data_IF_143484651648
#
_entry.id   IF_143484651648
#
_cell.length_a   1.000
_cell.length_b   1.000
_cell.length_c   1.000
_cell.angle_alpha   90.00
_cell.angle_beta   90.00
_cell.angle_gamma   90.00
#
_symmetry.space_group_name_H-M   'P 1'
#
loop_
_entity.id
_entity.type
_entity.pdbx_description
1 polymer ?
#
# COMPACT_ATOMS: atom_id res chain seq x y z
N UNK A 1 -5.02 -2.89 -23.33
CA UNK A 1 -4.25 -3.74 -23.67
C UNK A 1 -2.79 -2.51 -24.20
N UNK A 2 -1.75 -2.40 -24.21
CA UNK A 2 -0.76 -1.68 -24.01
C UNK A 2 0.55 -2.59 -25.02
N UNK A 3 0.49 -2.10 -25.98
CA UNK A 3 2.03 -2.47 -26.68
C UNK A 3 2.82 -1.05 -26.60
N UNK A 4 4.10 -2.12 -26.05
CA UNK A 4 5.06 -1.08 -25.88
C UNK A 4 5.84 -1.30 -27.36
N UNK A 5 6.61 -0.44 -28.28
CA UNK A 5 7.91 -0.77 -28.83
C UNK A 5 8.65 -1.98 -29.03
N UNK A 6 8.35 -3.17 -29.80
CA UNK A 6 9.28 -3.79 -29.59
C UNK A 6 10.75 -3.64 -29.64
N UNK A 7 11.21 -2.80 -28.89
CA UNK A 7 12.89 -2.91 -28.94
C UNK A 7 13.17 -4.17 -28.35
N UNK A 8 14.20 -4.91 -29.08
CA UNK A 8 14.38 -6.39 -28.42
C UNK A 8 15.41 -6.66 -27.42
N UNK A 9 15.76 -5.00 -26.52
CA UNK A 9 16.56 -5.20 -25.84
C UNK A 9 16.01 -5.00 -24.20
N UNK A 10 15.28 -5.74 -23.32
CA UNK A 10 14.99 -5.52 -22.14
C UNK A 10 13.72 -4.88 -21.88
N UNK A 11 12.59 -4.92 -22.71
CA UNK A 11 10.99 -4.06 -22.18
C UNK A 11 9.82 -4.57 -22.19
N UNK A 12 9.07 -4.96 -21.01
CA UNK A 12 7.75 -5.69 -20.85
C UNK A 12 7.26 -5.58 -22.71
N UNK A 13 6.99 -6.57 -23.24
CA UNK A 13 5.94 -6.07 -24.52
C UNK A 13 4.73 -6.12 -24.48
N UNK A 14 4.00 -6.50 -23.33
CA UNK A 14 2.55 -6.32 -23.48
C UNK A 14 2.64 -6.50 -22.28
N UNK A 15 1.32 -5.19 -21.77
CA UNK A 15 0.71 -5.21 -20.48
C UNK A 15 -1.16 -5.22 -20.67
N UNK A 16 -0.99 -6.30 -19.94
CA UNK A 16 -3.02 -6.33 -20.22
C UNK A 16 -3.21 -6.16 -18.74
N UNK A 17 -4.75 -4.94 -18.82
CA UNK A 17 -5.37 -4.86 -17.38
C UNK A 17 -6.55 -6.15 -17.49
N UNK A 18 -6.80 -6.88 -16.42
CA UNK A 18 -7.80 -7.60 -15.87
C UNK A 18 -8.81 -7.40 -15.24
N UNK A 19 -9.97 -7.83 -14.74
CA UNK A 19 -10.69 -7.45 -13.62
C UNK A 19 -11.57 -8.32 -13.70
N UNK A 20 -11.80 -9.02 -12.19
CA UNK A 20 -12.53 -10.05 -11.76
C UNK A 20 -14.22 -10.19 -11.58
N UNK A 21 -14.60 -8.85 -11.13
CA UNK A 21 -16.12 -8.61 -12.09
C UNK A 21 -17.06 -8.57 -10.00
N UNK A 22 -16.22 -8.45 -9.65
CA UNK A 22 -16.98 -8.39 -7.84
C UNK A 22 -17.43 -6.94 -7.33
N UNK A 23 -18.02 -6.55 -6.69
CA UNK A 23 -18.32 -5.31 -6.06
C UNK A 23 -17.85 -4.31 -5.69
N UNK A 24 -16.28 -4.78 -5.24
CA UNK A 24 -14.96 -4.02 -4.92
C UNK A 24 -14.13 -4.88 -5.58
N UNK A 25 -14.00 -5.11 -7.13
CA UNK A 25 -13.16 -5.69 -7.73
C UNK A 25 -11.43 -5.65 -7.54
N UNK A 26 -10.85 -7.27 -8.14
CA UNK A 26 -9.42 -6.59 -7.81
C UNK A 26 -9.02 -6.82 -9.47
N UNK A 27 -7.92 -5.10 -10.03
CA UNK A 27 -7.97 -5.16 -11.15
C UNK A 27 -6.13 -5.96 -10.43
N UNK A 28 -5.81 -6.59 -12.08
CA UNK A 28 -4.10 -7.01 -12.00
C UNK A 28 -4.15 -6.47 -13.01
N UNK A 29 -2.72 -6.38 -13.41
CA UNK A 29 -1.64 -6.09 -14.49
C UNK A 29 -1.15 -7.51 -14.93
N UNK A 30 -1.38 -8.10 -15.98
CA UNK A 30 -0.48 -8.98 -16.58
C UNK A 30 0.31 -8.16 -17.73
N UNK A 31 2.12 -8.34 -16.68
CA UNK A 31 2.90 -8.14 -17.76
C UNK A 31 3.65 -9.51 -18.48
N UNK A 32 4.05 -9.58 -19.42
CA UNK A 32 4.28 -10.74 -20.50
C UNK A 32 5.85 -9.59 -21.29
N UNK A 33 6.66 -10.32 -21.20
CA UNK A 33 7.85 -10.14 -22.13
C UNK A 33 8.51 -11.56 -22.48
N UNK A 34 8.92 -11.53 -24.32
CA UNK A 34 9.11 -12.66 -24.64
C UNK A 34 10.83 -13.08 -25.14
N UNK A 35 11.80 -11.21 -24.69
CA UNK A 35 12.82 -11.48 -24.93
C UNK A 35 13.67 -11.16 -23.88
N UNK A 36 14.86 -11.84 -23.96
CA UNK A 36 15.08 -13.18 -24.02
C UNK A 36 14.60 -14.26 -23.88
N UNK A 37 13.91 -14.17 -22.75
CA UNK A 37 12.71 -15.47 -22.86
C UNK A 37 11.55 -15.03 -22.60
N UNK A 38 10.09 -16.17 -22.60
CA UNK A 38 9.09 -15.79 -22.16
C UNK A 38 8.92 -16.12 -20.36
N UNK A 39 8.58 -14.68 -20.00
CA UNK A 39 8.33 -13.93 -18.20
C UNK A 39 7.10 -13.83 -18.51
N UNK A 40 6.27 -14.02 -17.26
CA UNK A 40 5.04 -13.70 -17.45
C UNK A 40 4.91 -12.75 -15.56
N UNK A 41 4.80 -11.43 -15.15
CA UNK A 41 4.57 -10.87 -14.02
C UNK A 41 3.20 -10.64 -14.04
N UNK A 42 2.38 -11.22 -12.76
CA UNK A 42 0.82 -10.42 -12.35
C UNK A 42 1.42 -10.05 -11.39
N UNK A 43 0.43 -8.38 -11.25
CA UNK A 43 0.68 -7.42 -10.88
C UNK A 43 -0.69 -7.13 -9.94
N UNK A 44 -1.06 -7.60 -8.55
CA UNK A 44 -2.07 -7.07 -8.04
C UNK A 44 -2.06 -5.69 -7.76
N UNK A 45 -2.82 -4.88 -8.50
CA UNK A 45 -3.08 -3.42 -7.97
C UNK A 45 -4.98 -3.26 -7.48
N UNK A 46 -5.44 -4.16 -7.12
CA UNK A 46 -6.37 -4.22 -5.85
C UNK A 46 -7.84 -2.99 -7.13
N UNK A 47 -8.32 -2.64 -5.68
CA UNK A 47 -8.92 -1.38 -6.37
C UNK A 47 -8.58 0.06 -7.30
N UNK A 48 -7.57 -0.10 -7.16
CA UNK A 48 -6.86 1.22 -8.92
C UNK A 48 -7.68 0.74 -9.83
N UNK A 49 -8.51 1.28 -9.85
CA UNK A 49 -9.29 1.50 -11.42
C UNK A 49 -8.64 2.23 -12.57
N UNK A 50 -8.17 3.50 -11.84
CA UNK A 50 -6.78 3.95 -12.76
C UNK A 50 -5.47 3.63 -12.52
N UNK A 51 -4.29 3.52 -13.72
CA UNK A 51 -3.20 3.01 -13.76
C UNK A 51 -2.78 3.95 -15.09
N UNK A 52 -1.47 5.11 -14.65
CA UNK A 52 -1.31 6.19 -15.04
C UNK A 52 0.36 4.77 -15.75
N UNK A 53 0.18 4.89 -16.74
CA UNK A 53 1.29 4.13 -17.88
C UNK A 53 1.61 5.40 -18.18
N UNK A 54 3.35 5.79 -18.23
CA UNK A 54 4.36 6.84 -18.70
C UNK A 54 5.18 5.83 -19.47
N UNK A 55 5.39 6.71 -20.81
CA UNK A 55 6.58 6.20 -21.76
C UNK A 55 7.78 6.42 -21.07
N UNK A 56 8.96 5.68 -21.56
CA UNK A 56 10.28 5.94 -20.85
C UNK A 56 10.85 5.38 -21.95
N UNK A 57 12.00 6.31 -22.64
CA UNK A 57 12.15 5.98 -24.00
C UNK A 57 13.54 4.92 -23.58
N UNK A 58 13.66 3.90 -24.80
CA UNK A 58 14.50 2.71 -24.57
C UNK A 58 14.23 1.84 -23.23
N UNK A 59 13.48 1.64 -22.41
CA UNK A 59 12.84 0.92 -21.67
C UNK A 59 11.17 0.87 -21.69
N UNK A 60 10.77 -0.38 -20.25
CA UNK A 60 9.57 -0.28 -20.02
C UNK A 60 8.94 0.87 -19.33
N UNK A 61 7.63 1.01 -19.62
CA UNK A 61 6.95 2.22 -19.02
C UNK A 61 6.72 1.89 -17.50
N UNK A 62 6.98 3.57 -17.27
CA UNK A 62 6.63 3.65 -15.52
C UNK A 62 5.33 3.12 -15.41
N UNK A 63 4.67 2.24 -13.93
CA UNK A 63 3.38 2.21 -13.43
C UNK A 63 2.83 2.72 -12.87
N UNK A 64 2.29 4.04 -12.42
CA UNK A 64 1.72 4.68 -11.25
C UNK A 64 0.07 4.29 -10.97
N UNK A 65 0.02 3.49 -9.86
CA UNK A 65 -1.15 4.01 -9.01
C UNK A 65 -1.09 3.31 -8.14
N UNK A 66 -2.84 3.71 -7.53
CA UNK A 66 -3.00 3.69 -5.47
C UNK A 66 -2.92 2.43 -4.82
N UNK A 67 -2.29 1.97 -3.65
CA UNK A 67 -1.69 0.46 -3.00
C UNK A 67 -3.11 0.22 -2.07
N UNK A 68 -4.18 0.06 -2.64
CA UNK A 68 -5.79 -0.57 -1.95
C UNK A 68 -5.26 -1.91 -0.76
N UNK A 69 -4.37 -2.07 -0.40
CA UNK A 69 -3.86 -3.28 0.62
C UNK A 69 -4.61 -2.93 2.07
N UNK A 70 -4.74 -1.43 2.31
CA UNK A 70 -5.53 -1.00 3.61
C UNK A 70 -7.16 -1.02 3.08
N UNK A 71 -7.81 -1.20 2.02
CA UNK A 71 -9.29 -1.38 1.98
C UNK A 71 -9.98 -1.87 2.92
N UNK A 72 -11.06 -1.02 3.63
CA UNK A 72 -11.93 -1.34 4.49
C UNK A 72 -10.96 -2.19 6.06
N UNK A 73 -9.98 -1.52 6.50
CA UNK A 73 -8.97 -1.81 7.38
C UNK A 73 -9.36 -0.90 8.64
N UNK A 74 -10.65 -1.04 9.36
CA UNK A 74 -10.57 -1.03 10.48
C UNK A 74 -11.89 0.94 10.20
N UNK A 75 -12.07 1.00 8.65
CA UNK A 75 -12.43 2.13 8.27
C UNK A 75 -13.19 1.77 6.91
N UNK A 76 -14.70 2.55 6.64
CA UNK A 76 -15.33 2.18 4.83
C UNK A 76 -14.22 2.39 4.13
N UNK A 77 -14.69 1.64 2.77
CA UNK A 77 -13.92 2.21 1.45
C UNK A 77 -13.22 3.98 1.16
N UNK A 78 -14.79 4.25 1.33
CA UNK A 78 -14.51 6.05 1.31
C UNK A 78 -13.09 6.40 2.05
N UNK A 79 -13.30 5.88 3.04
CA UNK A 79 -11.93 6.34 4.47
C UNK A 79 -10.72 5.93 3.97
N UNK A 80 -10.64 4.59 3.37
CA UNK A 80 -9.31 3.56 3.49
C UNK A 80 -8.41 4.29 2.33
N UNK A 81 -6.98 4.53 3.22
CA UNK A 81 -6.07 5.39 2.84
C UNK A 81 -5.68 4.02 1.53
N UNK A 82 -5.08 4.91 0.52
CA UNK A 82 -4.46 4.16 -0.64
C UNK A 82 -2.94 5.07 -1.12
N UNK A 83 -2.27 4.79 -0.44
CA UNK A 83 -0.73 5.31 -0.68
C UNK A 83 0.11 5.08 -1.85
N UNK A 84 0.26 6.12 -2.80
CA UNK A 84 0.24 5.87 -4.46
C UNK A 84 1.65 5.19 -4.70
N UNK A 85 2.00 3.95 -5.79
CA UNK A 85 2.93 3.00 -6.12
C UNK A 85 3.45 3.74 -7.63
N UNK A 86 4.41 3.70 -7.63
CA UNK A 86 5.51 4.19 -8.90
C UNK A 86 6.28 2.58 -9.07
N UNK A 87 6.38 1.34 -10.28
CA UNK A 87 7.16 0.69 -10.39
C UNK A 87 7.97 1.18 -11.61
N UNK A 88 8.81 0.60 -11.97
CA UNK A 88 9.99 0.71 -12.79
C UNK A 88 10.07 -0.66 -13.48
N UNK A 89 10.61 -1.00 -14.85
CA UNK A 89 10.65 -2.01 -15.81
C UNK A 89 12.60 -2.26 -15.28
N UNK A 90 12.70 -3.19 -14.27
CA UNK A 90 14.29 -3.70 -14.26
C UNK A 90 14.11 -4.59 -15.59
N UNK A 91 15.05 -4.29 -16.44
CA UNK A 91 16.01 -4.81 -17.62
C UNK A 91 16.43 -6.11 -17.22
N UNK A 92 17.80 -6.30 -16.57
CA UNK A 92 18.41 -7.37 -15.41
C UNK A 92 17.52 -8.20 -15.38
N UNK A 93 16.69 -7.86 -14.41
CA UNK A 93 15.84 -9.19 -14.05
C UNK A 93 14.17 -9.36 -14.83
N UNK A 94 14.35 -9.14 -16.01
CA UNK A 94 13.06 -8.97 -16.63
C UNK A 94 11.43 -8.48 -16.03
N UNK A 95 11.70 -8.45 -15.12
CA UNK A 95 10.18 -7.60 -14.58
C UNK A 95 10.20 -6.49 -13.59
N UNK A 96 8.93 -5.85 -13.32
CA UNK A 96 9.04 -4.59 -12.88
C UNK A 96 9.22 -4.61 -11.12
N UNK A 97 9.46 -3.73 -10.70
CA UNK A 97 9.98 -3.41 -9.17
C UNK A 97 9.71 -2.07 -9.31
N UNK A 98 10.04 -1.64 -7.49
CA UNK A 98 9.29 -1.14 -6.66
C UNK A 98 10.10 0.44 -7.36
N UNK A 99 9.70 1.74 -7.97
CA UNK A 99 10.40 2.91 -8.26
C UNK A 99 11.01 3.51 -7.02
N UNK A 100 11.93 2.95 -6.47
CA UNK A 100 12.00 3.76 -4.94
C UNK A 100 12.56 5.31 -5.05
N UNK A 101 13.59 5.63 -6.22
CA UNK A 101 13.68 7.13 -6.86
C UNK A 101 12.34 8.12 -7.12
N UNK A 102 11.11 7.26 -7.24
CA UNK A 102 10.10 8.04 -7.61
C UNK A 102 9.38 8.21 -6.57
N UNK A 103 9.62 7.42 -5.70
CA UNK A 103 8.45 7.11 -4.67
C UNK A 103 9.41 8.04 -3.30
N UNK A 104 10.52 8.13 -3.12
CA UNK A 104 11.79 8.64 -2.18
C UNK A 104 10.76 10.03 -2.25
N UNK A 105 10.72 11.02 -0.93
CA UNK A 105 10.34 11.99 -0.33
C UNK A 105 11.42 12.80 0.89
N UNK A 106 11.96 13.66 0.93
CA UNK A 106 12.82 14.00 2.24
C UNK A 106 11.93 13.51 3.33
N UNK A 107 12.35 13.26 4.42
CA UNK A 107 12.22 13.06 5.90
C UNK A 107 11.37 14.08 6.16
N UNK A 108 9.95 14.34 6.91
CA UNK A 108 9.58 15.10 7.69
C UNK A 108 10.51 15.71 8.09
N UNK A 109 10.21 16.84 8.39
CA UNK A 109 10.74 18.29 9.47
C UNK A 109 9.80 17.44 10.98
N UNK A 110 10.93 18.06 12.56
CA UNK A 110 10.20 17.43 13.78
C UNK A 110 9.20 18.45 13.58
N UNK A 111 8.74 19.54 12.93
CA UNK A 111 8.10 20.91 13.06
C UNK A 111 6.65 20.41 12.54
N UNK A 112 7.02 19.39 11.24
CA UNK A 112 6.05 18.39 10.44
C UNK A 112 5.44 17.70 11.48
N UNK A 113 5.98 16.56 11.75
CA UNK A 113 5.90 15.66 12.74
C UNK A 113 4.48 15.92 13.80
N UNK A 114 5.19 17.16 14.45
CA UNK A 114 4.57 18.35 15.47
C UNK A 114 3.10 18.66 14.80
N UNK A 115 3.21 19.04 13.80
CA UNK A 115 1.90 19.49 12.83
C UNK A 115 0.67 18.11 13.20
N UNK A 116 1.19 17.11 12.20
CA UNK A 116 1.00 16.24 11.82
C UNK A 116 0.22 15.53 13.34
N UNK A 117 1.10 15.09 14.18
CA UNK A 117 0.71 14.71 15.56
C UNK A 117 -0.85 15.82 15.78
N UNK A 118 -0.52 16.96 16.42
CA UNK A 118 -1.27 17.54 16.67
C UNK A 118 -3.10 17.56 15.85
N UNK A 119 -2.85 17.74 14.76
CA UNK A 119 -4.20 17.58 13.55
C UNK A 119 -4.59 16.31 13.97
N UNK A 120 -3.69 15.09 14.33
CA UNK A 120 -4.56 13.90 14.94
C UNK A 120 -5.52 14.11 16.27
N UNK A 121 -4.70 14.46 17.31
CA UNK A 121 -4.81 14.96 18.45
C UNK A 121 -6.29 15.98 18.44
N UNK A 122 -6.58 16.43 17.58
CA UNK A 122 -7.97 17.07 17.34
C UNK A 122 -8.87 16.42 16.56
N UNK A 123 -8.92 15.31 15.98
CA UNK A 123 -9.30 14.48 14.87
C UNK A 123 -10.87 14.18 15.92
N UNK A 124 -12.35 14.15 15.78
CA UNK A 124 -13.27 13.61 16.55
C UNK A 124 -13.55 12.05 15.56
N UNK A 125 -13.36 10.96 16.96
CA UNK A 125 -13.67 9.98 16.81
C UNK A 125 -14.38 8.92 17.65
N UNK A 126 -15.64 8.04 16.65
CA UNK A 126 -16.21 7.97 17.57
C UNK A 126 -15.90 6.90 18.37
N UNK A 127 -16.49 7.37 19.74
CA UNK A 127 -15.89 6.10 21.24
C UNK A 127 -16.07 4.93 20.96
N UNK A 128 -17.14 4.42 20.30
CA UNK A 128 -17.86 3.36 19.87
C UNK A 128 -16.70 2.45 18.95
N UNK A 129 -15.88 2.98 18.50
CA UNK A 129 -14.76 2.55 17.67
C UNK A 129 -13.29 2.47 18.22
N UNK A 130 -12.66 1.21 18.62
CA UNK A 130 -12.07 0.60 19.60
C UNK A 130 -10.12 1.43 19.01
N UNK A 131 -10.59 1.77 17.43
CA UNK A 131 -9.09 2.22 16.48
C UNK A 131 -9.45 3.82 16.62
N UNK A 132 -7.66 4.25 16.53
CA UNK A 132 -7.50 5.41 16.26
C UNK A 132 -8.05 5.99 14.86
N UNK A 133 -8.30 7.51 14.89
CA UNK A 133 -8.56 7.79 13.52
C UNK A 133 -8.02 6.86 12.36
N UNK A 134 -8.45 7.34 11.24
CA UNK A 134 -8.08 6.61 10.20
C UNK A 134 -6.89 7.40 9.41
N UNK A 135 -6.73 9.01 9.67
CA UNK A 135 -5.87 9.51 9.36
C UNK A 135 -4.76 9.21 10.29
N UNK A 136 -4.52 8.67 11.02
CA UNK A 136 -3.51 8.19 11.71
C UNK A 136 -2.67 7.08 10.97
N UNK A 137 -2.87 6.30 10.57
CA UNK A 137 -2.89 4.97 9.66
C UNK A 137 -2.71 5.73 7.94
N UNK A 138 -3.30 6.81 7.36
CA UNK A 138 -3.09 7.15 6.18
C UNK A 138 -1.68 7.77 6.08
N UNK A 139 -1.83 9.07 7.65
CA UNK A 139 0.19 9.34 6.80
C UNK A 139 1.05 8.87 7.50
N UNK A 140 1.09 6.72 8.46
CA UNK A 140 2.05 7.03 8.78
C UNK A 140 2.02 5.87 7.51
N UNK A 141 1.00 5.28 6.25
CA UNK A 141 1.24 4.82 5.43
C UNK A 141 1.93 5.35 4.16
N UNK A 142 1.94 6.68 4.01
CA UNK A 142 2.45 8.47 3.60
C UNK A 142 3.88 8.32 4.04
N UNK A 143 4.14 8.24 5.39
CA UNK A 143 5.62 8.26 5.54
C UNK A 143 6.35 6.50 5.33
N UNK A 144 5.79 5.90 5.37
CA UNK A 144 6.41 4.52 4.90
C UNK A 144 6.63 4.39 3.33
N UNK A 145 5.81 4.96 2.63
CA UNK A 145 6.06 4.24 1.37
C UNK A 145 6.53 5.29 0.42
N UNK A 146 7.07 7.06 1.33
CA UNK A 146 8.23 7.65 1.09
C UNK A 146 9.49 6.98 1.50
N UNK A 147 9.65 5.91 1.80
CA UNK A 147 11.49 5.91 2.58
C UNK A 147 11.37 6.70 3.99
N UNK A 148 10.22 6.75 4.93
CA UNK A 148 10.49 7.47 6.05
C UNK A 148 9.65 6.87 7.12
N UNK A 149 9.73 5.17 7.34
CA UNK A 149 9.22 4.43 8.24
C UNK A 149 9.45 5.15 9.42
N UNK A 150 10.55 5.73 10.02
CA UNK A 150 10.96 5.77 11.13
C UNK A 150 10.34 6.83 12.24
N UNK A 151 9.84 8.14 11.01
CA UNK A 151 9.13 9.09 10.57
C UNK A 151 7.22 8.50 10.72
N UNK A 152 7.04 7.33 10.69
CA UNK A 152 5.47 7.14 10.75
C UNK A 152 5.66 6.19 12.21
N UNK A 153 6.83 5.74 12.68
CA UNK A 153 6.63 5.75 14.10
C UNK A 153 6.54 6.24 15.01
N UNK A 154 7.66 7.47 14.77
CA UNK A 154 7.76 8.58 15.74
C UNK A 154 5.94 9.06 16.13
N UNK A 155 5.67 9.83 14.63
CA UNK A 155 4.01 9.90 14.69
C UNK A 155 2.81 9.20 15.14
N UNK A 156 2.96 7.99 14.87
CA UNK A 156 2.59 7.49 16.13
C UNK A 156 2.94 7.34 17.33
N UNK A 157 3.84 7.31 17.68
CA UNK A 157 4.41 7.31 19.30
C UNK A 157 3.42 8.50 19.77
N UNK A 158 4.25 10.02 19.25
CA UNK A 158 3.79 11.09 19.83
C UNK A 158 2.28 11.45 19.60
N UNK A 159 1.25 10.73 18.73
CA UNK A 159 -0.60 11.35 18.50
C UNK A 159 -0.61 10.55 19.53
N UNK A 160 0.00 8.81 19.94
CA UNK A 160 -1.49 8.27 20.49
C UNK A 160 -1.90 8.93 21.70
N UNK A 161 -3.09 8.52 21.81
CA UNK A 161 -4.23 9.10 22.73
C UNK A 161 -4.46 7.22 23.92
N UNK A 162 -4.42 7.58 24.95
CA UNK A 162 -5.19 6.22 25.87
C UNK A 162 -6.70 5.79 25.48
N UNK A 163 -7.44 6.45 24.75
CA UNK A 163 -8.82 6.33 24.40
C UNK A 163 -8.70 5.59 23.01
N UNK A 164 -7.78 5.68 22.42
CA UNK A 164 -7.47 4.46 21.03
C UNK A 164 -7.06 3.24 21.55
N UNK A 165 -7.05 2.73 22.83
CA UNK A 165 -6.57 1.61 23.10
C UNK A 165 -5.19 1.35 23.18
N UNK A 166 -4.53 -0.25 23.31
CA UNK A 166 -3.32 -0.22 23.33
C UNK A 166 -2.54 -0.42 21.75
N UNK A 167 -1.41 0.69 22.17
CA UNK A 167 -0.77 1.12 21.03
C UNK A 167 0.27 -0.20 20.39
N UNK A 168 0.59 -1.06 21.51
CA UNK A 168 1.54 -2.51 20.95
C UNK A 168 0.35 -3.36 20.05
N UNK A 169 -1.03 -3.26 20.91
CA UNK A 169 -1.58 -4.21 19.85
C UNK A 169 -2.13 -3.02 18.87
N UNK A 170 -2.53 -2.57 18.23
CA UNK A 170 -2.34 -1.24 16.73
C UNK A 170 -1.15 -1.98 16.53
N UNK A 171 -0.43 -1.28 16.77
CA UNK A 171 1.04 -1.96 16.14
C UNK A 171 1.15 -2.86 15.23
N UNK A 172 1.19 -4.27 16.36
CA UNK A 172 0.96 -5.20 15.78
C UNK A 172 0.54 -5.98 14.40
N UNK A 173 -1.12 -5.19 15.13
CA UNK A 173 -2.22 -5.69 13.88
C UNK A 173 -2.03 -4.95 12.38
N UNK A 174 -1.21 -3.22 12.44
CA UNK A 174 -1.21 -2.70 11.23
C UNK A 174 0.59 -3.23 10.74
N UNK A 175 1.22 -3.53 11.53
CA UNK A 175 2.43 -4.71 11.06
C UNK A 175 1.98 -5.58 10.43
N UNK A 176 1.04 -6.36 10.58
CA UNK A 176 0.66 -7.96 10.04
C UNK A 176 -0.34 -7.10 8.98
N UNK A 177 -1.01 -6.43 8.94
CA UNK A 177 -1.45 -5.67 7.68
C UNK A 177 -0.54 -5.43 6.18
N UNK A 178 0.48 -4.48 7.00
CA UNK A 178 1.90 -4.58 5.79
C UNK A 178 1.86 -5.63 5.00
N UNK A 179 1.91 -6.84 5.82
CA UNK A 179 2.40 -8.09 5.09
C UNK A 179 1.83 -8.53 4.82
N UNK A 180 0.32 -8.44 4.60
CA UNK A 180 -0.61 -8.91 4.02
C UNK A 180 -0.83 -8.18 2.57
N UNK A 181 -0.17 -6.90 1.90
CA UNK A 181 -0.54 -6.64 0.95
C UNK A 181 0.91 -7.17 -0.23
N UNK A 182 -0.21 -7.70 -1.16
CA UNK A 182 0.67 -8.31 -2.05
C UNK A 182 2.13 -7.58 -2.86
N UNK A 183 2.15 -6.13 -2.86
CA UNK A 183 3.67 -5.38 -3.00
C UNK A 183 4.65 -5.38 -1.73
N UNK A 184 4.42 -6.11 -0.21
CA UNK A 184 4.83 -6.24 0.88
C UNK A 184 5.27 -7.67 0.35
N UNK A 185 4.53 -8.66 0.03
CA UNK A 185 5.14 -9.94 -0.12
C UNK A 185 5.71 -10.49 -1.56
N UNK A 186 5.34 -9.49 -2.47
CA UNK A 186 6.24 -9.92 -3.80
C UNK A 186 7.07 -8.90 -4.26
N UNK A 187 7.11 -7.74 -3.59
CA UNK A 187 8.28 -6.58 -4.19
C UNK A 187 8.67 -5.97 -3.40
N UNK A 188 8.94 -6.66 -2.08
CA UNK A 188 9.61 -6.37 -1.01
C UNK A 188 10.29 -5.45 -0.09
N UNK A 189 9.14 -4.91 -0.18
CA UNK A 189 8.34 -3.32 0.13
C UNK A 189 9.17 -3.59 1.50
N UNK A 190 9.35 -4.22 2.58
CA UNK A 190 9.46 -4.03 4.03
C UNK A 190 11.14 -3.89 4.05
N UNK A 191 12.07 -4.53 3.28
CA UNK A 191 13.35 -4.32 2.80
C UNK A 191 14.16 -3.15 2.50
N UNK A 192 12.74 -2.92 1.03
CA UNK A 192 13.25 -1.87 -0.04
C UNK A 192 13.08 -0.60 0.47
N UNK A 193 12.29 -0.08 1.14
CA UNK A 193 11.52 0.90 2.03
C UNK A 193 12.37 0.97 3.48
N UNK A 194 12.93 -0.21 3.92
CA UNK A 194 13.58 -0.21 5.68
C UNK A 194 12.69 0.07 6.44
N UNK A 195 11.37 -0.60 6.44
CA UNK A 195 10.18 -0.24 7.05
C UNK A 195 10.47 -1.51 7.95
N UNK A 196 11.13 -2.60 7.62
CA UNK A 196 11.37 -4.19 8.78
C UNK A 196 11.52 -3.86 10.01
N UNK A 197 12.63 -2.88 10.10
CA UNK A 197 12.89 -2.35 11.55
C UNK A 197 11.95 -1.61 12.05
N UNK A 198 10.95 -1.14 11.83
CA UNK A 198 9.89 -0.24 12.55
C UNK A 198 8.32 -0.68 12.51
N UNK A 199 8.20 -1.52 11.60
CA UNK A 199 7.59 -2.12 11.63
C UNK A 199 7.69 -3.79 10.83
N UNK A 200 7.86 -4.66 12.06
CA UNK A 200 8.57 -5.88 12.05
C UNK A 200 7.24 -7.12 11.69
N UNK A 201 7.72 -8.02 10.46
CA UNK A 201 7.06 -9.06 10.97
C UNK A 201 6.64 -9.51 12.15
N UNK A 202 5.13 -9.74 12.64
CA UNK A 202 5.04 -9.93 14.25
C UNK A 202 4.81 -11.22 13.83
N UNK A 203 5.25 -12.08 14.94
CA UNK A 203 5.83 -13.83 15.26
C UNK A 203 4.42 -14.20 15.80
N UNK A 204 3.65 -13.76 16.04
CA UNK A 204 1.91 -14.15 16.70
C UNK A 204 1.16 -12.97 16.65
N UNK A 205 -0.09 -13.00 15.69
CA UNK A 205 -1.11 -12.28 15.41
C UNK A 205 -2.00 -13.03 16.53
N UNK A 206 -2.37 -11.61 16.88
CA UNK A 206 -3.23 -11.33 18.08
C UNK A 206 -5.35 -11.57 17.05
N UNK A 207 -5.93 -12.42 17.32
CA UNK A 207 -6.82 -12.86 17.02
C UNK A 207 -8.14 -11.38 16.87
N UNK A 208 -7.53 -10.19 17.98
CA UNK A 208 -7.99 -9.01 17.32
C UNK A 208 -7.59 -8.82 16.61
N UNK A 209 -6.88 -8.60 15.92
CA UNK A 209 -6.25 -8.21 14.63
C UNK A 209 -7.71 -8.48 13.29
N UNK A 210 -8.20 -9.45 13.09
CA UNK A 210 -9.45 -9.55 12.33
C UNK A 210 -10.92 -8.77 12.66
N UNK A 211 -10.94 -8.62 13.98
CA UNK A 211 -12.49 -7.79 13.97
C UNK A 211 -12.32 -6.72 13.53
N UNK A 212 -13.16 -6.71 12.30
CA UNK A 212 -14.33 -5.94 12.73
C UNK A 212 -14.61 -5.52 11.62
N UNK A 213 -15.08 -6.45 10.55
CA UNK A 213 -15.75 -6.35 9.10
C UNK A 213 -17.12 -6.26 9.91
N UNK A 214 -18.07 -5.31 9.64
CA UNK A 214 -19.93 -5.58 10.09
C UNK A 214 -20.15 -6.43 9.74
N UNK A 215 -20.50 -7.67 10.89
CA UNK A 215 -21.53 -8.67 10.02
C UNK A 215 -22.69 -8.27 9.18
N UNK A 216 -22.60 -8.03 7.57
CA UNK A 216 -23.93 -7.54 7.22
C UNK A 216 -25.05 -8.25 7.48
N UNK A 217 -25.71 -7.36 8.41
CA UNK A 217 -27.27 -7.81 8.33
C UNK A 217 -27.70 -8.19 7.34
N UNK A 218 -28.01 -9.23 7.03
CA UNK A 218 -28.95 -9.87 6.20
C UNK A 218 -30.54 -9.50 6.47
N UNK A 219 -30.48 -8.25 6.09
CA UNK A 219 -32.35 -7.63 6.27
C UNK A 219 -32.84 -8.54 4.90
N UNK A 220 -33.60 -9.50 5.93
CA UNK A 220 -34.70 -10.80 5.35
C UNK A 220 -35.47 -9.69 4.25
N UNK A 221 -35.81 -9.82 3.19
CA UNK A 221 -36.60 -9.67 1.92
C UNK A 221 -37.61 -10.32 2.94
N UNK A 222 -38.67 -9.46 2.86
CA UNK A 222 -40.43 -9.67 3.13
C UNK A 222 -40.88 -9.06 2.03
#
# INVERSE_FOLDING_TARGET
MLYTNPDATHSPNIIVGSHSGGANCCYTLHIISFAPSLHKQDIEVYNSDHIDIQAVAGGGPTLNFLDFSFAFWHSSFADSPAPPISLSWNAMQGRYVLNIDGMRKPAPSNATLEEDANRLLKEEIDTQHPWPPTLLWGDMLKYIYSGSSASARTLMDTAWQPKWGEKELFSTCFSQKLQTGWLWGHLDMANVMKAAGDFPKPISVPASCESLVPKRHLMSRT
#
